data_IF_587009121395
#
_entry.id   IF_587009121395
#
_cell.length_a   1.000
_cell.length_b   1.000
_cell.length_c   1.000
_cell.angle_alpha   90.00
_cell.angle_beta   90.00
_cell.angle_gamma   90.00
#
_symmetry.space_group_name_H-M   'P 1'
#
loop_
_entity.id
_entity.type
_entity.pdbx_description
1 polymer ?
#
# COMPACT_ATOMS: atom_id res chain seq x y z
N UNK A 1 42.93 1.56 35.35
CA UNK A 1 42.80 2.97 35.17
C UNK A 1 41.74 2.90 34.38
N UNK A 2 40.64 3.64 34.74
CA UNK A 2 39.60 3.93 33.93
C UNK A 2 39.99 4.18 32.37
N UNK A 3 39.41 4.18 31.31
CA UNK A 3 39.74 4.65 29.89
C UNK A 3 38.68 5.87 30.53
N UNK A 4 38.96 7.07 29.69
CA UNK A 4 38.86 8.58 29.84
C UNK A 4 38.32 8.39 28.20
N UNK A 5 36.79 9.09 28.25
CA UNK A 5 35.98 9.25 27.09
C UNK A 5 36.78 10.50 26.29
N UNK A 6 37.08 10.63 25.01
CA UNK A 6 37.06 12.19 24.51
C UNK A 6 35.73 12.58 23.68
N UNK A 7 35.78 13.63 24.10
CA UNK A 7 34.66 14.79 23.27
C UNK A 7 35.01 15.00 21.36
N UNK A 8 33.85 14.24 20.79
CA UNK A 8 33.99 14.05 19.31
C UNK A 8 33.31 15.90 18.92
N UNK A 9 34.17 16.57 17.69
CA UNK A 9 33.38 17.38 16.80
C UNK A 9 31.99 18.01 17.09
N UNK A 10 31.33 16.64 16.95
CA UNK A 10 29.82 16.80 16.94
C UNK A 10 28.85 16.88 18.33
N UNK A 11 29.96 16.91 19.82
CA UNK A 11 29.85 17.28 20.52
C UNK A 11 29.23 16.03 21.64
N UNK A 12 29.46 14.94 21.32
CA UNK A 12 28.86 13.42 21.78
C UNK A 12 30.65 13.17 22.39
N UNK A 13 30.31 12.18 23.17
CA UNK A 13 31.88 11.30 24.42
C UNK A 13 31.36 10.02 23.97
N UNK A 14 32.67 9.28 23.57
CA UNK A 14 33.13 7.83 23.66
C UNK A 14 34.60 7.48 23.29
N UNK A 15 35.01 6.40 23.27
CA UNK A 15 36.31 5.73 22.74
C UNK A 15 36.68 5.76 21.64
N UNK A 16 35.72 5.37 20.75
CA UNK A 16 36.16 5.41 19.26
C UNK A 16 37.04 6.49 18.40
N UNK A 17 37.32 5.99 17.16
CA UNK A 17 37.21 6.57 16.21
C UNK A 17 36.53 7.51 15.85
N UNK A 18 35.28 7.16 15.56
CA UNK A 18 34.22 7.57 15.27
C UNK A 18 32.97 7.68 16.23
N UNK A 19 32.25 9.03 15.53
CA UNK A 19 31.07 9.12 16.98
C UNK A 19 29.99 8.40 16.29
N UNK A 20 29.61 7.24 16.55
CA UNK A 20 28.94 6.09 16.01
C UNK A 20 26.97 6.20 16.32
N UNK A 21 27.09 7.26 17.51
CA UNK A 21 25.45 7.83 17.36
C UNK A 21 25.32 8.54 16.66
N UNK A 22 26.37 9.23 15.53
CA UNK A 22 26.25 10.22 14.40
C UNK A 22 26.01 9.50 13.06
N UNK A 23 26.82 8.81 13.13
CA UNK A 23 26.62 7.28 12.07
C UNK A 23 25.39 6.76 12.25
N UNK A 24 25.24 6.34 13.13
CA UNK A 24 23.27 5.84 13.90
C UNK A 24 22.40 6.74 13.07
N UNK A 25 22.37 8.05 12.95
CA UNK A 25 21.81 8.54 12.46
C UNK A 25 21.97 8.55 11.47
N UNK A 26 22.87 8.61 10.41
CA UNK A 26 22.55 9.23 9.24
C UNK A 26 22.20 8.14 8.70
N UNK A 27 23.00 6.70 9.05
CA UNK A 27 22.27 5.81 8.65
C UNK A 27 20.57 5.61 8.97
N UNK A 28 20.17 5.62 9.48
CA UNK A 28 18.14 5.68 9.79
C UNK A 28 17.83 6.66 8.71
N UNK A 29 18.35 8.03 8.54
CA UNK A 29 17.76 8.67 7.51
C UNK A 29 18.11 8.20 6.31
N UNK A 30 19.40 7.63 5.60
CA UNK A 30 19.70 7.10 4.56
C UNK A 30 18.87 5.72 4.26
N UNK A 31 18.35 5.02 5.27
CA UNK A 31 16.99 4.00 5.70
C UNK A 31 16.11 4.47 5.29
N UNK A 32 15.50 5.48 5.86
CA UNK A 32 14.14 6.13 6.00
C UNK A 32 14.04 6.30 4.43
N UNK A 33 14.84 7.05 3.52
CA UNK A 33 14.54 7.64 2.36
C UNK A 33 14.52 6.90 1.51
N UNK A 34 15.42 5.34 1.83
CA UNK A 34 15.37 4.33 0.89
C UNK A 34 14.12 3.31 0.89
N UNK A 35 13.39 3.35 1.98
CA UNK A 35 12.11 2.49 2.31
C UNK A 35 11.41 3.45 1.43
N UNK A 36 11.23 4.97 1.66
CA UNK A 36 10.29 5.87 1.50
C UNK A 36 10.12 5.50 -0.60
N UNK A 37 11.62 5.45 -1.06
CA UNK A 37 11.54 5.70 -2.41
C UNK A 37 11.15 4.14 -2.95
N UNK A 38 11.56 3.03 -2.58
CA UNK A 38 11.64 1.67 -2.49
C UNK A 38 9.78 1.59 -2.82
N UNK A 39 9.07 2.41 -1.39
CA UNK A 39 7.79 2.40 -1.58
C UNK A 39 6.91 3.06 -2.84
N UNK A 40 7.65 3.92 -3.39
CA UNK A 40 6.83 4.63 -4.24
C UNK A 40 7.07 4.08 -5.47
N UNK A 41 8.60 3.58 -5.67
CA UNK A 41 8.97 2.61 -6.95
C UNK A 41 7.85 1.32 -6.92
N UNK A 42 7.42 0.81 -6.00
CA UNK A 42 6.47 -0.67 -5.99
C UNK A 42 5.28 -0.32 -6.78
N UNK A 43 5.03 0.64 -6.57
CA UNK A 43 3.83 1.30 -7.76
C UNK A 43 3.66 1.27 -8.77
N UNK A 44 5.06 1.34 -9.68
CA UNK A 44 4.97 1.03 -10.93
C UNK A 44 5.04 -0.63 -11.30
N UNK A 45 5.02 -1.23 -10.63
CA UNK A 45 4.79 -2.78 -10.65
C UNK A 45 3.80 -3.21 -10.78
N UNK A 46 3.10 -2.01 -9.73
CA UNK A 46 1.28 -2.20 -9.65
C UNK A 46 0.40 -3.04 -10.59
N UNK A 47 -0.86 -3.63 -11.03
CA UNK A 47 -1.40 -3.76 -12.41
C UNK A 47 -2.71 -3.06 -12.59
N UNK A 48 -3.10 -1.93 -10.97
CA UNK A 48 -3.83 -0.85 -10.73
C UNK A 48 -3.31 -0.09 -10.03
N UNK A 49 -3.33 1.73 -10.36
CA UNK A 49 -3.30 2.50 -9.59
C UNK A 49 -3.57 2.09 -7.94
N UNK A 50 -2.74 2.32 -7.67
CA UNK A 50 -3.14 2.06 -5.79
C UNK A 50 -2.32 3.47 -4.99
N UNK A 51 -1.61 4.20 -5.44
CA UNK A 51 -0.94 5.39 -4.98
C UNK A 51 -1.59 6.16 -4.00
N UNK A 52 -2.97 6.45 -3.80
CA UNK A 52 -3.49 7.24 -3.20
C UNK A 52 -4.06 6.34 -1.95
N UNK A 53 -4.29 5.41 -1.90
CA UNK A 53 -4.69 4.00 -0.67
C UNK A 53 -3.80 4.08 0.48
N UNK A 54 -4.39 3.86 1.52
CA UNK A 54 -3.72 3.93 3.11
C UNK A 54 -3.25 2.86 2.60
N UNK A 55 -1.76 2.97 3.42
CA UNK A 55 -0.54 1.29 3.55
C UNK A 55 -0.87 0.13 3.56
N UNK A 56 -2.25 -0.03 4.42
CA UNK A 56 -2.86 -1.31 5.02
C UNK A 56 -3.95 -1.53 3.94
N UNK A 57 -4.34 -1.39 2.86
CA UNK A 57 -5.50 -1.34 1.81
C UNK A 57 -4.64 -1.61 0.76
N UNK A 58 -3.39 -0.83 0.23
CA UNK A 58 -2.55 -1.21 -0.93
C UNK A 58 -1.99 -3.09 -0.07
N UNK A 59 -1.31 -2.85 0.69
CA UNK A 59 -0.64 -4.25 0.77
C UNK A 59 -1.98 -5.27 0.91
N UNK A 60 -3.18 -5.58 1.48
CA UNK A 60 -4.03 -6.15 1.15
C UNK A 60 -4.87 -6.17 -0.27
N UNK A 61 -4.66 -5.47 -1.12
CA UNK A 61 -5.05 -5.40 -2.59
C UNK A 61 -4.20 -6.33 -3.25
N UNK A 62 -2.79 -6.11 -2.91
CA UNK A 62 -1.59 -6.65 -4.05
C UNK A 62 -2.23 -8.13 -3.16
N UNK A 63 -2.19 -8.61 -2.19
CA UNK A 63 -2.30 -9.69 -1.77
C UNK A 63 -3.88 -10.32 -2.78
N UNK A 64 -4.97 -9.86 -2.56
CA UNK A 64 -5.82 -10.67 -3.28
C UNK A 64 -5.50 -10.71 -4.67
N UNK A 65 -5.25 -9.42 -5.10
CA UNK A 65 -4.53 -9.81 -6.52
C UNK A 65 -3.82 -11.06 -7.19
N UNK A 66 -2.26 -11.11 -6.27
CA UNK A 66 -1.70 -12.36 -6.24
C UNK A 66 -1.88 -13.54 -6.25
N UNK A 67 -3.09 -13.89 -5.44
CA UNK A 67 -4.08 -14.64 -5.12
C UNK A 67 -4.79 -14.82 -6.16
N UNK A 68 -5.73 -14.40 -6.65
CA UNK A 68 -6.70 -13.96 -8.10
C UNK A 68 -6.02 -14.60 -9.26
N UNK A 69 -4.65 -14.07 -9.26
CA UNK A 69 -3.87 -14.82 -10.24
C UNK A 69 -3.57 -15.96 -10.49
N UNK A 70 -3.22 -16.68 -8.93
CA UNK A 70 -3.26 -18.19 -8.88
C UNK A 70 -4.28 -19.14 -8.82
N UNK A 71 -5.76 -18.69 -8.17
CA UNK A 71 -6.62 -19.23 -8.48
C UNK A 71 -7.79 -18.05 -8.44
N UNK A 72 -8.51 -18.17 -9.47
CA UNK A 72 -10.00 -17.42 -9.95
C UNK A 72 -10.81 -17.17 -9.31
N UNK A 73 -10.38 -18.00 -8.01
CA UNK A 73 -11.81 -17.96 -6.96
C UNK A 73 -12.17 -16.75 -6.24
N UNK A 74 -12.83 -15.93 -6.72
CA UNK A 74 -12.73 -14.50 -5.62
C UNK A 74 -14.03 -14.28 -4.44
N UNK A 75 -14.40 -15.58 -4.56
CA UNK A 75 -15.78 -16.18 -3.19
C UNK A 75 -14.69 -15.86 -1.94
N UNK A 76 -13.32 -16.74 -2.07
CA UNK A 76 -12.73 -16.60 -0.77
C UNK A 76 -12.58 -15.51 -0.41
N UNK A 77 -12.48 -14.45 -1.35
CA UNK A 77 -12.34 -12.81 -0.31
C UNK A 77 -13.37 -12.35 -0.32
N UNK A 78 -14.81 -13.44 -0.11
CA UNK A 78 -16.31 -12.60 0.08
C UNK A 78 -16.56 -11.74 -1.10
N UNK A 79 -15.91 -11.69 -2.19
CA UNK A 79 -16.26 -11.29 -3.55
C UNK A 79 -17.51 -11.19 -4.41
N UNK A 80 -18.42 -10.56 -4.54
CA UNK A 80 -19.77 -11.05 -5.19
C UNK A 80 -19.76 -10.08 -6.58
N UNK A 81 -20.32 -11.10 -7.39
CA UNK A 81 -20.80 -10.31 -8.89
C UNK A 81 -21.97 -9.26 -8.35
N UNK A 82 -21.74 -7.78 -9.09
CA UNK A 82 -22.88 -6.84 -8.73
C UNK A 82 -24.01 -7.12 -9.70
N UNK A 83 -25.27 -7.05 -8.89
CA UNK A 83 -26.21 -7.11 -9.55
C UNK A 83 -26.81 -6.33 -11.06
N UNK A 84 -26.42 -5.08 -11.71
CA UNK A 84 -26.90 -4.35 -12.09
C UNK A 84 -25.61 -4.89 -13.41
N UNK A 85 -24.32 -5.05 -13.44
CA UNK A 85 -23.31 -5.71 -14.04
C UNK A 85 -22.99 -6.77 -13.41
N UNK A 86 -23.26 -8.27 -14.20
CA UNK A 86 -22.23 -9.62 -13.34
C UNK A 86 -21.19 -9.85 -13.93
N UNK A 87 -20.98 -9.01 -15.08
CA UNK A 87 -19.42 -9.41 -15.35
C UNK A 87 -18.74 -8.16 -14.74
N UNK A 88 -19.00 -7.34 -13.31
CA UNK A 88 -18.42 -6.63 -12.51
C UNK A 88 -18.33 -7.79 -11.12
N UNK A 89 -17.02 -7.84 -10.69
CA UNK A 89 -16.72 -8.24 -9.09
C UNK A 89 -16.18 -7.34 -8.28
N UNK A 90 -17.08 -7.37 -7.10
CA UNK A 90 -16.42 -6.56 -5.79
C UNK A 90 -16.06 -6.94 -4.85
N UNK A 91 -14.77 -7.06 -4.27
CA UNK A 91 -13.86 -7.43 -3.34
C UNK A 91 -13.80 -6.85 -2.35
N UNK A 92 -14.63 -7.41 -0.85
CA UNK A 92 -14.16 -6.26 -0.01
C UNK A 92 -12.77 -6.26 0.60
N UNK A 93 -11.99 -5.30 0.37
CA UNK A 93 -10.72 -4.93 0.96
C UNK A 93 -11.01 -5.06 2.31
N UNK A 94 -11.22 -3.89 3.11
CA UNK A 94 -11.68 -3.73 4.20
C UNK A 94 -13.23 -3.34 4.39
N UNK A 95 -13.41 -2.29 5.72
CA UNK A 95 -15.07 -1.62 5.36
C UNK A 95 -14.99 -0.61 4.07
N UNK A 96 -14.15 0.12 4.32
CA UNK A 96 -14.43 1.25 3.38
C UNK A 96 -13.86 1.26 2.06
N UNK A 97 -13.13 0.24 1.74
CA UNK A 97 -12.86 0.01 0.62
C UNK A 97 -13.36 -1.62 -0.20
N UNK A 98 -13.57 -1.15 -1.59
CA UNK A 98 -13.73 -2.42 -2.29
C UNK A 98 -12.86 -2.34 -3.64
N UNK A 99 -12.36 -3.75 -3.79
CA UNK A 99 -11.60 -3.83 -5.28
C UNK A 99 -12.70 -4.49 -6.60
N UNK A 100 -12.53 -3.54 -7.29
CA UNK A 100 -13.21 -3.97 -8.13
C UNK A 100 -12.67 -4.89 -9.34
N UNK A 101 -12.94 -5.88 -9.98
CA UNK A 101 -12.88 -7.04 -10.96
C UNK A 101 -13.72 -6.73 -12.17
N UNK A 102 -13.22 -7.06 -13.10
CA UNK A 102 -13.82 -7.46 -14.10
C UNK A 102 -13.83 -9.06 -14.58
N UNK A 103 -14.59 -9.91 -14.93
CA UNK A 103 -14.82 -10.66 -15.23
C UNK A 103 -14.42 -11.41 -16.77
N UNK A 104 -13.73 -11.56 -17.46
CA UNK A 104 -13.73 -11.62 -18.87
C UNK A 104 -13.72 -12.86 -19.22
N UNK A 105 -14.51 -14.23 -18.42
CA UNK A 105 -14.54 -15.23 -18.63
C UNK A 105 -13.72 -16.20 -18.18
N UNK A 106 -13.03 -16.14 -18.43
CA UNK A 106 -11.35 -16.96 -18.01
C UNK A 106 -10.48 -16.78 -17.04
N UNK A 107 -10.81 -15.61 -17.25
CA UNK A 107 -9.61 -14.72 -15.89
C UNK A 107 -10.14 -13.27 -14.85
N UNK A 108 -10.09 -12.96 -13.77
CA UNK A 108 -10.79 -12.21 -13.47
C UNK A 108 -9.42 -10.98 -13.00
N UNK A 109 -9.28 -9.76 -14.11
CA UNK A 109 -9.12 -8.90 -13.96
C UNK A 109 -9.32 -7.52 -13.35
N UNK A 110 -8.00 -7.36 -12.75
CA UNK A 110 -8.11 -5.86 -11.55
C UNK A 110 -8.71 -4.68 -12.29
N UNK A 111 -9.59 -3.84 -11.73
CA UNK A 111 -9.55 -2.50 -12.54
C UNK A 111 -9.63 -1.55 -11.69
N UNK A 112 -9.60 -1.43 -10.38
CA UNK A 112 -9.50 -0.23 -8.99
C UNK A 112 -9.98 -0.73 -7.82
N UNK A 113 -10.03 0.24 -7.10
CA UNK A 113 -10.11 0.17 -5.86
C UNK A 113 -10.73 1.78 -5.32
N UNK A 114 -11.98 1.62 -4.73
CA UNK A 114 -13.21 2.58 -4.87
C UNK A 114 -13.48 2.38 -3.36
N UNK A 115 -13.67 3.65 -2.92
CA UNK A 115 -13.77 3.86 -1.30
C UNK A 115 -15.06 3.80 -1.75
N UNK A 116 -16.20 3.36 -0.54
CA UNK A 116 -17.77 3.00 0.10
C UNK A 116 -18.04 4.55 -0.48
N UNK A 117 -17.27 5.84 -0.17
CA UNK A 117 -17.62 6.96 -0.38
C UNK A 117 -17.74 7.47 -1.32
N UNK A 118 -16.82 7.74 -2.61
CA UNK A 118 -16.43 7.74 -3.73
C UNK A 118 -18.03 6.89 -4.81
N UNK A 119 -18.46 5.77 -4.13
CA UNK A 119 -19.53 4.81 -4.48
C UNK A 119 -20.70 5.46 -4.28
N UNK A 120 -21.04 6.54 -3.17
CA UNK A 120 -22.15 7.28 -3.10
C UNK A 120 -22.57 8.90 -3.72
N UNK A 121 -21.18 9.38 -4.24
CA UNK A 121 -20.94 10.54 -4.60
C UNK A 121 -21.88 10.62 -6.33
N UNK A 122 -21.30 9.18 -7.32
CA UNK A 122 -21.97 9.22 -8.21
C UNK A 122 -23.35 8.58 -8.23
N UNK A 123 -24.01 8.86 -7.69
CA UNK A 123 -25.47 8.51 -8.09
C UNK A 123 -25.91 9.79 -8.64
N UNK A 124 -26.15 9.45 -10.02
CA UNK A 124 -26.64 10.65 -11.15
C UNK A 124 -28.32 10.73 -10.30
N UNK A 125 -28.70 12.09 -10.00
CA UNK A 125 -29.54 12.67 -9.50
C UNK A 125 -29.84 13.70 -7.89
N UNK A 126 -29.00 13.70 -7.53
CA UNK A 126 -27.97 14.99 -6.64
C UNK A 126 -27.96 16.09 -7.69
N UNK A 127 -28.67 16.87 -8.61
CA UNK A 127 -28.70 17.72 -9.13
C UNK A 127 -29.04 18.55 -8.10
N UNK A 128 -27.70 19.69 -7.69
CA UNK A 128 -28.53 20.90 -6.74
C UNK A 128 -28.82 22.14 -7.29
N UNK A 129 -30.41 22.16 -7.12
CA UNK A 129 -31.11 23.16 -7.56
C UNK A 129 -30.04 24.38 -6.87
#
# INVERSE_FOLDING_TARGET
MARRKKKFPCGHQGYGQICHRCEQKENDRIRRQNQRQAWEESFKNDPINLKNLPKNVVIKTRRIISQLRQDNNYQRFKGKRLRHDRKIISIPVNRDYRLICRDEGSDVVPEAVVSHQDYNVCKPGSAKK
#
